data_IF_273249845044
#
_entry.id   IF_273249845044
#
_cell.length_a   1.000
_cell.length_b   1.000
_cell.length_c   1.000
_cell.angle_alpha   90.00
_cell.angle_beta   90.00
_cell.angle_gamma   90.00
#
_symmetry.space_group_name_H-M   'P 1'
#
loop_
_entity.id
_entity.type
_entity.pdbx_description
1 polymer ?
#
# COMPACT_ATOMS: atom_id res chain seq x y z
N UNK A 1 5.21 0.47 -8.96
CA UNK A 1 3.83 -0.62 -8.58
C UNK A 1 4.14 -1.22 -7.85
N UNK A 2 4.54 -1.54 -7.10
CA UNK A 2 4.35 -1.79 -5.69
C UNK A 2 3.42 -1.28 -4.78
N UNK A 3 3.66 0.31 -4.61
CA UNK A 3 3.56 1.00 -3.67
C UNK A 3 1.62 1.35 -3.94
N UNK A 4 1.49 1.15 -5.42
CA UNK A 4 -0.12 1.47 -5.97
C UNK A 4 -0.72 0.19 -5.84
N UNK A 5 -0.12 -0.98 -6.13
CA UNK A 5 -0.65 -2.25 -5.27
C UNK A 5 -1.35 -2.48 -4.13
N UNK A 6 0.28 -2.21 -2.81
CA UNK A 6 -0.22 -2.22 -1.92
C UNK A 6 -1.48 -1.42 -1.34
N UNK A 7 -1.06 -0.15 -1.53
CA UNK A 7 -2.80 0.72 -1.57
C UNK A 7 -3.97 0.51 -1.52
N UNK A 8 -4.01 -0.08 -3.10
CA UNK A 8 -5.00 -0.58 -3.51
C UNK A 8 -5.35 -1.86 -2.75
N UNK A 9 -4.88 -2.81 -2.86
CA UNK A 9 -5.22 -4.41 -1.91
C UNK A 9 -5.71 -3.79 -0.53
N UNK A 10 -4.53 -3.51 0.39
CA UNK A 10 -5.02 -3.38 1.64
C UNK A 10 -6.23 -2.60 2.02
N UNK A 11 -6.91 -1.50 1.33
CA UNK A 11 -7.83 -0.51 1.53
C UNK A 11 -9.48 -1.21 0.91
N UNK A 12 -8.89 -2.56 -0.13
CA UNK A 12 -10.10 -3.28 -0.56
C UNK A 12 -10.36 -4.44 0.70
N UNK A 13 -9.20 -4.82 1.40
CA UNK A 13 -9.37 -5.52 2.42
C UNK A 13 -9.66 -5.03 3.64
N UNK A 14 -8.99 -3.79 3.98
CA UNK A 14 -9.27 -3.02 5.41
C UNK A 14 -11.01 -3.19 5.27
N UNK A 15 -12.03 -2.27 4.13
CA UNK A 15 -13.11 -2.08 4.59
C UNK A 15 -13.94 -3.95 4.69
N UNK A 16 -13.54 -4.57 4.24
CA UNK A 16 -14.09 -6.00 5.53
C UNK A 16 -13.32 -6.40 6.55
N UNK A 17 -12.84 -5.00 7.07
CA UNK A 17 -12.63 -5.37 8.51
C UNK A 17 -11.29 -6.02 9.42
N UNK A 18 -10.81 -6.81 7.45
CA UNK A 18 -9.39 -7.35 7.85
C UNK A 18 -7.99 -5.97 8.12
N UNK A 19 -7.22 -6.59 9.02
CA UNK A 19 -5.82 -5.68 9.06
C UNK A 19 -4.69 -6.36 8.31
N UNK A 20 -5.22 -7.27 7.48
CA UNK A 20 -3.85 -7.72 6.67
C UNK A 20 -4.42 -8.35 5.30
N UNK A 21 -3.26 -8.63 4.58
CA UNK A 21 -4.00 -9.22 3.00
C UNK A 21 -2.52 -9.59 2.35
N UNK A 22 -2.89 -10.84 1.37
CA UNK A 22 -1.91 -11.03 1.11
C UNK A 22 -1.83 -10.57 -0.68
N UNK A 23 -0.06 -10.60 -0.95
CA UNK A 23 -0.42 -9.77 -2.23
C UNK A 23 1.23 -10.97 -3.01
N UNK A 24 0.71 -11.41 -3.74
CA UNK A 24 1.88 -11.91 -4.05
C UNK A 24 2.72 -13.22 -3.38
N UNK A 25 1.51 -13.66 -2.70
CA UNK A 25 2.13 -14.86 -1.52
C UNK A 25 3.25 -14.34 -0.60
N UNK A 26 2.57 -12.51 -0.18
CA UNK A 26 3.65 -11.93 0.52
C UNK A 26 2.66 -11.19 1.49
N UNK A 27 2.57 -11.61 2.72
CA UNK A 27 1.52 -10.67 4.05
C UNK A 27 1.78 -9.02 3.89
N UNK A 28 0.78 -8.23 4.10
CA UNK A 28 0.43 -6.78 3.62
C UNK A 28 -0.50 -6.41 4.73
N UNK A 29 0.48 -5.68 5.79
CA UNK A 29 -0.22 -5.16 6.66
C UNK A 29 -0.59 -3.77 6.76
N UNK A 30 -0.81 -2.86 7.98
CA UNK A 30 -1.12 -1.71 7.96
C UNK A 30 0.31 -0.62 7.77
N UNK A 31 1.73 -1.46 8.54
CA UNK A 31 2.46 -0.92 8.48
C UNK A 31 3.35 -0.70 6.74
N UNK A 32 2.75 -2.13 5.89
CA UNK A 32 3.02 -2.21 4.47
C UNK A 32 2.59 -0.51 3.68
N UNK A 33 1.53 -0.70 4.20
CA UNK A 33 0.57 0.16 3.64
C UNK A 33 1.31 1.94 4.33
N UNK A 34 1.15 2.14 5.15
CA UNK A 34 1.58 3.31 5.67
C UNK A 34 2.91 3.90 4.66
N UNK A 35 3.89 2.59 4.72
CA UNK A 35 5.35 3.09 3.51
C UNK A 35 4.95 3.19 2.48
N UNK A 36 3.92 2.24 2.16
CA UNK A 36 3.63 2.71 0.69
C UNK A 36 2.71 3.67 -0.23
N UNK A 37 2.22 4.51 0.86
CA UNK A 37 1.35 5.67 0.36
C UNK A 37 2.62 6.41 0.75
N UNK A 38 3.37 6.91 1.84
CA UNK A 38 4.34 7.60 2.04
C UNK A 38 5.39 7.78 0.94
N UNK A 39 5.67 6.54 0.26
CA UNK A 39 6.59 6.31 -1.04
C UNK A 39 5.62 7.57 -2.20
N UNK A 40 4.28 6.65 -2.86
CA UNK A 40 3.93 7.36 -3.63
C UNK A 40 3.41 9.00 -3.43
N UNK A 41 3.41 9.50 -1.95
CA UNK A 41 3.70 11.20 -1.99
C UNK A 41 4.47 11.18 -2.17
N UNK A 42 5.96 11.23 -1.95
CA UNK A 42 7.28 11.44 -2.42
C UNK A 42 7.61 11.45 -3.71
N UNK A 43 6.62 10.57 -4.04
CA UNK A 43 7.13 10.70 -6.10
C UNK A 43 6.03 11.80 -6.30
N UNK A 44 4.64 11.73 -6.32
CA UNK A 44 3.82 13.15 -6.29
C UNK A 44 4.38 14.39 -6.43
N UNK A 45 4.82 14.43 -4.72
CA UNK A 45 4.94 15.88 -4.56
C UNK A 45 6.87 16.04 -5.13
N UNK A 46 7.38 15.05 -5.99
CA UNK A 46 9.00 15.36 -6.16
C UNK A 46 9.09 14.54 -7.43
N UNK A 47 8.25 14.96 -8.71
CA UNK A 47 8.03 14.28 -10.18
C UNK A 47 9.52 14.05 -10.54
N UNK A 48 10.68 14.81 -10.69
CA UNK A 48 11.95 14.64 -11.05
C UNK A 48 12.53 13.19 -10.07
N UNK A 49 12.09 12.27 -9.36
CA UNK A 49 12.58 11.12 -8.97
C UNK A 49 11.42 10.35 -9.14
#
# INVERSE_FOLDING_TARGET
>A
QWAEKVCKFYLESSKNGKGATTIDGKMIDEVHFKQAKTLLEIVKSNPLI
#
